data_IF_233993556843
#
_entry.id   IF_233993556843
#
_cell.length_a   1.000
_cell.length_b   1.000
_cell.length_c   1.000
_cell.angle_alpha   90.00
_cell.angle_beta   90.00
_cell.angle_gamma   90.00
#
_symmetry.space_group_name_H-M   'P 1'
#
loop_
_entity.id
_entity.type
_entity.pdbx_description
1 polymer ?
#
# COMPACT_ATOMS: atom_id res chain seq x y z
N UNK A 1 -6.86 13.73 -24.92
CA UNK A 1 -5.96 13.16 -23.71
C UNK A 1 -5.56 13.89 -22.65
N UNK A 2 -5.31 13.61 -21.27
CA UNK A 2 -4.66 14.01 -19.81
C UNK A 2 -3.11 13.79 -20.04
N UNK A 3 -1.99 14.74 -19.71
CA UNK A 3 -0.61 14.26 -19.94
C UNK A 3 -0.62 14.36 -17.76
N UNK A 4 -0.10 13.67 -17.10
CA UNK A 4 -0.13 14.23 -15.59
C UNK A 4 1.67 13.35 -15.40
N UNK A 5 2.30 14.18 -14.60
CA UNK A 5 3.85 13.80 -13.75
C UNK A 5 3.41 13.73 -12.24
N UNK A 6 4.00 12.32 -12.15
CA UNK A 6 3.63 11.77 -10.58
C UNK A 6 4.73 11.35 -10.45
N UNK A 7 5.39 11.51 -9.10
CA UNK A 7 6.81 10.93 -8.48
C UNK A 7 7.75 10.72 -9.93
N UNK A 8 8.06 12.00 -10.61
CA UNK A 8 8.79 12.16 -12.16
C UNK A 8 8.34 10.53 -12.96
N UNK A 9 7.17 10.12 -13.03
CA UNK A 9 6.90 9.32 -14.24
C UNK A 9 5.67 10.34 -14.66
N UNK A 10 5.95 10.18 -16.11
CA UNK A 10 4.56 10.69 -17.23
C UNK A 10 3.60 9.80 -17.27
N UNK A 11 2.42 10.39 -16.80
CA UNK A 11 1.10 9.45 -17.39
C UNK A 11 0.08 9.93 -18.26
N UNK A 12 -0.08 9.32 -19.88
CA UNK A 12 -0.96 9.81 -20.24
C UNK A 12 -2.69 9.16 -20.06
N UNK A 13 -3.36 9.85 -19.61
CA UNK A 13 -4.51 9.49 -19.40
C UNK A 13 -5.83 10.24 -20.63
N UNK A 14 -6.58 9.00 -21.50
CA UNK A 14 -7.41 9.22 -22.07
C UNK A 14 -8.74 9.41 -21.25
N UNK A 15 -9.12 10.75 -21.52
CA UNK A 15 -10.42 11.63 -21.00
C UNK A 15 -12.05 10.52 -21.44
N UNK A 16 -12.22 9.84 -22.65
CA UNK A 16 -13.13 9.46 -22.76
C UNK A 16 -13.28 8.02 -22.39
N UNK A 17 -12.46 6.93 -22.46
CA UNK A 17 -12.35 5.63 -21.96
C UNK A 17 -11.58 5.42 -20.45
N UNK A 18 -10.85 6.28 -20.18
CA UNK A 18 -10.08 6.47 -19.05
C UNK A 18 -9.04 5.49 -19.04
N UNK A 19 -8.35 5.16 -19.98
CA UNK A 19 -7.33 4.21 -20.34
C UNK A 19 -5.86 5.09 -20.03
N UNK A 20 -4.98 4.07 -19.43
CA UNK A 20 -3.64 4.85 -18.95
C UNK A 20 -2.73 4.29 -19.91
N UNK A 21 -1.85 5.08 -20.57
CA UNK A 21 -0.94 4.85 -21.34
C UNK A 21 0.78 5.43 -20.27
N UNK A 22 1.56 4.37 -20.85
CA UNK A 22 3.04 4.82 -19.85
C UNK A 22 4.00 4.62 -21.21
N UNK A 23 5.04 4.81 -20.89
CA UNK A 23 6.70 4.47 -22.09
C UNK A 23 7.24 3.58 -21.23
N UNK A 24 7.85 2.82 -21.66
CA UNK A 24 8.71 1.65 -21.48
C UNK A 24 9.74 1.53 -20.44
N UNK A 25 10.21 3.30 -20.07
CA UNK A 25 10.95 3.67 -19.23
C UNK A 25 9.96 4.12 -17.91
N UNK A 26 8.71 4.68 -18.32
CA UNK A 26 7.78 5.42 -17.16
C UNK A 26 7.25 4.12 -16.67
N UNK A 27 7.58 2.82 -16.89
CA UNK A 27 6.58 1.90 -16.70
C UNK A 27 7.78 0.81 -15.57
N UNK A 28 8.83 0.86 -15.71
CA UNK A 28 10.25 0.97 -14.81
C UNK A 28 10.60 1.66 -13.61
N UNK A 29 9.96 2.94 -13.85
CA UNK A 29 9.90 4.14 -12.77
C UNK A 29 9.06 3.64 -11.66
N UNK A 30 7.96 3.13 -12.18
CA UNK A 30 6.36 3.28 -11.98
C UNK A 30 6.56 2.15 -10.79
N UNK A 31 7.37 0.49 -11.26
CA UNK A 31 7.66 -0.14 -10.80
C UNK A 31 8.64 -0.03 -9.22
N UNK A 32 9.40 0.45 -9.50
CA UNK A 32 11.06 0.71 -8.77
C UNK A 32 10.24 1.53 -7.32
N UNK A 33 9.26 2.73 -7.99
CA UNK A 33 8.65 3.84 -6.78
C UNK A 33 7.49 2.87 -6.15
N UNK A 34 6.63 1.77 -6.74
CA UNK A 34 5.97 0.88 -5.91
C UNK A 34 6.40 0.01 -5.23
N UNK A 35 7.82 -0.69 -5.52
CA UNK A 35 8.66 -1.23 -4.58
C UNK A 35 9.00 -0.46 -3.04
N UNK A 36 9.75 0.73 -3.66
CA UNK A 36 10.17 1.46 -2.36
C UNK A 36 8.85 1.16 -1.48
N UNK A 37 7.73 2.14 -1.82
CA UNK A 37 6.60 2.16 -1.25
C UNK A 37 5.90 0.97 -0.37
N UNK A 38 6.02 0.10 -0.90
CA UNK A 38 5.78 -1.11 -0.35
C UNK A 38 6.54 -1.33 0.77
N UNK A 39 7.63 -1.38 0.54
CA UNK A 39 8.53 -1.69 1.52
C UNK A 39 8.68 -0.36 2.78
N UNK A 40 8.07 0.68 2.70
CA UNK A 40 8.08 1.66 3.94
C UNK A 40 6.88 1.53 4.04
N UNK A 41 5.53 0.96 3.59
CA UNK A 41 4.53 0.50 4.40
C UNK A 41 4.34 -1.16 5.30
N UNK A 42 5.56 -1.61 4.80
CA UNK A 42 5.50 -2.80 5.43
C UNK A 42 6.44 -2.44 7.29
N UNK A 43 6.79 -1.42 7.22
CA UNK A 43 7.60 -1.04 8.23
C UNK A 43 6.67 -0.27 9.10
N UNK A 44 5.96 -1.27 9.37
CA UNK A 44 5.17 -1.22 10.67
C UNK A 44 5.48 -1.49 11.38
N UNK A 45 6.07 -0.54 12.83
CA UNK A 45 6.59 -0.56 14.17
C UNK A 45 6.09 -2.05 14.54
N UNK A 46 6.97 -2.75 14.70
CA UNK A 46 6.79 -4.35 15.53
C UNK A 46 6.43 -3.38 16.74
N UNK A 47 5.48 -3.29 17.31
CA UNK A 47 4.95 -3.23 18.47
C UNK A 47 5.13 -4.01 19.54
N UNK A 48 6.30 -3.79 20.24
CA UNK A 48 6.95 -4.27 21.58
C UNK A 48 5.96 -4.33 22.12
N UNK A 49 5.47 -5.82 22.43
CA UNK A 49 3.91 -6.16 23.33
C UNK A 49 4.96 -5.37 24.89
N UNK A 50 3.99 -5.13 25.43
CA UNK A 50 4.58 -4.80 26.97
C UNK A 50 4.59 -6.02 27.75
N UNK A 51 5.70 -6.18 28.58
CA UNK A 51 5.60 -7.45 29.11
C UNK A 51 4.60 -7.79 30.04
N UNK A 52 3.90 -9.25 29.76
CA UNK A 52 2.49 -9.06 30.40
C UNK A 52 3.28 -10.29 32.10
N UNK A 53 2.30 -9.07 32.89
CA UNK A 53 2.74 -10.26 33.52
C UNK A 53 2.16 -11.87 33.75
N UNK A 54 3.14 -12.74 34.59
CA UNK A 54 2.18 -14.17 34.76
C UNK A 54 1.54 -14.60 35.13
N UNK A 55 0.21 -14.72 35.13
CA UNK A 55 -0.47 -15.79 35.61
C UNK A 55 -1.11 -16.85 34.64
N UNK A 56 -1.18 -17.68 35.52
CA UNK A 56 -1.62 -19.17 34.80
C UNK A 56 -3.26 -19.10 34.62
N UNK A 57 -3.51 -19.08 33.36
CA UNK A 57 -5.41 -18.56 33.28
C UNK A 57 -5.41 -20.04 31.73
N UNK A 58 -6.52 -20.74 32.41
CA UNK A 58 -6.89 -21.94 31.69
C UNK A 58 -7.16 -21.54 30.37
N UNK A 59 -6.93 -22.61 29.07
CA UNK A 59 -7.15 -22.53 27.44
C UNK A 59 -8.44 -22.71 27.14
N UNK A 60 -9.34 -21.44 26.97
CA UNK A 60 -9.81 -21.32 26.05
C UNK A 60 -9.82 -20.40 25.01
N UNK A 61 -9.36 -20.89 23.61
CA UNK A 61 -9.07 -20.23 22.53
C UNK A 61 -10.34 -19.75 22.26
N UNK A 62 -11.12 -18.10 23.06
CA UNK A 62 -12.15 -17.73 22.47
C UNK A 62 -11.90 -16.77 21.09
N UNK A 63 -12.95 -16.90 20.18
CA UNK A 63 -12.79 -16.25 19.06
C UNK A 63 -11.88 -14.68 19.22
N UNK A 64 -11.26 -14.71 18.41
CA UNK A 64 -10.77 -13.12 18.13
C UNK A 64 -11.62 -12.94 16.79
N UNK A 65 -12.24 -11.54 17.78
CA UNK A 65 -12.90 -10.71 16.39
C UNK A 65 -11.28 -9.70 16.08
N UNK A 66 -10.65 -9.69 15.22
CA UNK A 66 -9.77 -9.25 14.19
C UNK A 66 -10.42 -8.47 13.95
N UNK A 67 -9.84 -7.22 14.58
CA UNK A 67 -9.44 -5.46 13.79
C UNK A 67 -9.60 -5.92 12.08
N UNK A 68 -10.72 -5.36 11.24
CA UNK A 68 -10.56 -5.14 9.87
C UNK A 68 -9.29 -4.69 9.90
N UNK A 69 -8.63 -4.99 9.00
CA UNK A 69 -7.55 -4.54 8.82
C UNK A 69 -8.12 -3.24 7.57
N UNK A 70 -7.10 -2.20 8.04
CA UNK A 70 -7.48 -1.16 7.38
C UNK A 70 -6.96 -0.93 5.64
N UNK A 71 -7.68 -0.59 4.96
CA UNK A 71 -7.90 -1.39 3.51
C UNK A 71 -6.67 -0.43 3.71
N UNK A 72 -5.89 -1.09 2.65
CA UNK A 72 -4.54 -0.89 2.54
C UNK A 72 -4.75 0.44 1.13
N UNK A 73 -4.17 1.64 1.70
CA UNK A 73 -4.33 2.84 0.17
C UNK A 73 -3.29 2.20 -0.81
N UNK A 74 -4.10 1.45 -2.04
CA UNK A 74 -3.11 0.71 -3.33
C UNK A 74 -2.49 2.40 -3.42
N UNK A 75 -0.91 2.02 -3.89
CA UNK A 75 0.00 3.19 -4.04
C UNK A 75 -0.44 3.70 -5.39
N UNK A 76 -0.95 2.33 -6.40
CA UNK A 76 -1.26 3.07 -7.82
C UNK A 76 -2.98 4.29 -7.57
N UNK A 77 -3.90 3.57 -6.84
CA UNK A 77 -4.75 4.88 -6.51
C UNK A 77 -4.48 5.87 -6.36
N UNK A 78 -3.32 6.38 -5.34
CA UNK A 78 -3.05 7.11 -5.17
C UNK A 78 -1.88 8.24 -6.02
N UNK A 79 -1.61 7.69 -7.01
CA UNK A 79 -0.91 7.77 -8.10
C UNK A 79 -1.85 8.39 -9.63
N UNK A 80 -2.60 7.63 -9.34
CA UNK A 80 -3.61 8.17 -10.60
C UNK A 80 -4.84 8.88 -10.25
N UNK A 81 -5.61 9.20 -9.15
CA UNK A 81 -6.50 10.36 -8.64
C UNK A 81 -5.48 11.54 -8.82
#
# INVERSE_FOLDING_TARGET
MRTYERNGIHVDQCTECRGVYLDRGELEHLIAAESQWSAQQSQAPARSAPPEPSYPQPSYQQGGYGKPPKKRKNFLEELFD
#
